data_IF_198470108538
#
_entry.id   IF_198470108538
#
_cell.length_a   1.000
_cell.length_b   1.000
_cell.length_c   1.000
_cell.angle_alpha   90.00
_cell.angle_beta   90.00
_cell.angle_gamma   90.00
#
_symmetry.space_group_name_H-M   'P 1'
#
loop_
_entity.id
_entity.type
_entity.pdbx_description
1 polymer ?
#
# COMPACT_ATOMS: atom_id res chain seq x y z
N UNK A 1 12.24 23.65 -8.09
CA UNK A 1 12.41 22.14 -7.81
C UNK A 1 11.24 21.73 -7.35
N UNK A 2 11.22 19.95 -7.67
CA UNK A 2 9.75 19.40 -7.49
C UNK A 2 9.65 19.64 -5.94
N UNK A 3 10.27 19.35 -5.35
CA UNK A 3 10.11 19.42 -4.01
C UNK A 3 9.69 21.03 -2.98
N UNK A 4 9.50 22.45 -3.95
CA UNK A 4 9.22 23.45 -3.89
C UNK A 4 7.60 23.63 -3.76
N UNK A 5 7.20 22.55 -4.60
CA UNK A 5 5.97 22.34 -4.67
C UNK A 5 4.95 21.38 -3.03
N UNK A 6 6.07 21.07 -2.73
CA UNK A 6 5.58 19.90 -1.66
C UNK A 6 4.66 20.43 -0.44
N UNK A 7 3.56 19.79 -0.04
CA UNK A 7 2.64 19.98 0.99
C UNK A 7 2.23 18.57 1.55
N UNK A 8 1.92 19.36 3.29
CA UNK A 8 1.74 17.68 4.33
C UNK A 8 -0.23 17.88 4.27
N UNK A 9 -0.50 16.66 4.07
CA UNK A 9 -2.01 16.17 4.60
C UNK A 9 -1.89 15.61 5.51
N UNK A 10 -2.28 15.88 6.87
CA UNK A 10 -2.99 14.97 8.03
C UNK A 10 -4.10 14.21 7.82
N UNK A 11 -3.66 12.89 8.62
CA UNK A 11 -4.75 11.92 8.13
C UNK A 11 -6.10 12.10 9.01
N UNK A 12 -6.73 12.05 8.63
CA UNK A 12 -8.51 12.49 9.32
C UNK A 12 -8.57 11.66 10.68
N UNK A 13 -7.95 10.41 10.61
CA UNK A 13 -7.69 9.62 11.98
C UNK A 13 -7.17 9.53 13.10
N UNK A 14 -5.87 9.99 12.28
CA UNK A 14 -4.51 10.10 13.38
C UNK A 14 -3.94 11.42 13.17
N UNK A 15 -4.06 12.61 13.46
CA UNK A 15 -3.02 13.91 13.18
C UNK A 15 -1.94 13.71 13.03
N UNK A 16 -1.58 12.62 13.82
CA UNK A 16 0.39 12.29 13.37
C UNK A 16 1.28 11.98 12.89
N UNK A 17 0.04 11.06 11.88
CA UNK A 17 0.63 10.58 10.34
C UNK A 17 0.24 11.63 9.14
N UNK A 18 1.04 12.26 8.51
CA UNK A 18 1.04 13.34 7.52
C UNK A 18 1.66 12.53 6.30
N UNK A 19 1.14 12.38 5.15
CA UNK A 19 1.43 12.62 3.91
C UNK A 19 1.65 13.52 3.06
N UNK A 20 2.98 13.37 2.61
CA UNK A 20 3.63 14.47 1.85
C UNK A 20 3.06 14.45 0.14
N UNK A 21 2.26 15.80 -0.32
CA UNK A 21 2.08 15.19 -1.56
C UNK A 21 2.44 16.65 -2.58
N UNK A 22 2.59 16.55 -4.05
CA UNK A 22 3.36 17.09 -4.33
C UNK A 22 2.54 17.29 -6.03
N UNK A 23 1.80 18.59 -6.23
CA UNK A 23 0.84 18.64 -7.26
C UNK A 23 2.07 18.71 -8.80
N UNK A 24 1.48 18.07 -9.90
CA UNK A 24 2.47 17.82 -10.73
C UNK A 24 1.51 17.08 -11.75
N UNK A 25 3.06 16.91 -13.02
CA UNK A 25 2.14 15.77 -14.33
C UNK A 25 3.38 14.90 -14.27
N UNK A 26 2.75 13.27 -13.23
CA UNK A 26 3.61 12.34 -13.14
C UNK A 26 3.29 11.06 -13.98
N UNK A 27 4.22 10.76 -14.35
CA UNK A 27 3.96 9.28 -14.81
C UNK A 27 4.28 7.88 -14.13
N UNK A 28 3.55 6.74 -14.24
CA UNK A 28 3.92 5.97 -13.88
C UNK A 28 3.87 4.58 -14.37
N UNK A 29 3.86 3.21 -14.38
CA UNK A 29 4.15 2.62 -15.36
C UNK A 29 2.97 1.73 -16.36
N UNK A 30 1.25 2.94 -16.05
CA UNK A 30 0.52 2.38 -16.83
C UNK A 30 -0.93 3.44 -16.85
N UNK A 31 -0.15 4.42 -16.14
CA UNK A 31 -1.02 5.60 -15.68
C UNK A 31 -0.41 7.08 -15.70
N UNK A 32 -0.91 8.36 -15.97
CA UNK A 32 -0.45 9.66 -15.13
C UNK A 32 -1.27 10.12 -14.28
N UNK A 33 -0.48 11.04 -13.29
CA UNK A 33 -1.48 11.13 -12.08
C UNK A 33 -0.88 12.82 -12.07
N UNK A 34 -1.63 13.48 -11.12
CA UNK A 34 -1.89 14.73 -10.97
C UNK A 34 -0.87 15.12 -9.88
N UNK A 35 -1.09 14.38 -9.16
CA UNK A 35 -0.16 14.54 -7.50
C UNK A 35 0.34 12.91 -7.21
N UNK A 36 2.02 13.39 -6.96
CA UNK A 36 2.73 12.29 -6.17
C UNK A 36 2.70 12.35 -4.93
N UNK A 37 2.40 11.35 -4.17
CA UNK A 37 2.11 11.09 -2.97
C UNK A 37 3.53 10.26 -2.43
N UNK A 38 4.14 11.39 -1.89
CA UNK A 38 5.94 10.51 -1.01
C UNK A 38 5.38 10.16 0.29
N UNK A 39 5.31 9.01 -0.12
CA UNK A 39 5.10 8.22 1.99
C UNK A 39 6.56 7.66 2.52
N UNK A 40 7.26 7.70 1.70
CA UNK A 40 8.41 7.09 2.23
C UNK A 40 8.67 7.56 3.84
N UNK A 41 8.97 8.44 4.24
CA UNK A 41 8.95 8.79 5.92
C UNK A 41 7.64 8.10 6.73
N UNK A 42 6.92 7.58 5.83
CA UNK A 42 5.59 6.86 6.38
C UNK A 42 6.23 5.42 6.50
N UNK A 43 7.27 4.75 5.25
CA UNK A 43 7.65 3.62 5.40
C UNK A 43 8.82 3.43 6.18
N UNK A 44 9.67 4.01 6.16
CA UNK A 44 10.93 3.50 6.17
C UNK A 44 11.65 4.32 7.89
N UNK A 45 10.69 5.30 8.08
CA UNK A 45 11.31 5.74 9.69
C UNK A 45 10.21 5.15 10.65
N UNK A 46 10.93 4.59 11.62
CA UNK A 46 10.00 3.46 12.29
C UNK A 46 9.17 4.00 13.39
N UNK A 47 8.96 5.01 13.71
CA UNK A 47 8.19 5.75 14.63
C UNK A 47 7.22 5.86 13.88
N UNK A 48 7.18 6.54 12.45
CA UNK A 48 5.96 7.01 11.49
C UNK A 48 5.35 5.77 11.10
N UNK A 49 6.67 5.02 10.74
CA UNK A 49 5.76 3.14 10.58
C UNK A 49 4.31 2.98 11.67
N UNK A 50 5.50 3.24 12.81
CA UNK A 50 4.64 2.39 14.11
C UNK A 50 3.29 3.16 14.29
N UNK A 51 3.32 4.63 14.36
CA UNK A 51 1.61 4.75 14.20
C UNK A 51 1.11 4.64 12.89
N UNK A 52 1.23 4.39 11.82
CA UNK A 52 0.65 3.86 10.90
C UNK A 52 -0.35 2.69 11.05
N UNK A 53 1.19 1.93 11.42
CA UNK A 53 0.73 0.68 11.62
C UNK A 53 -0.42 0.31 12.65
N UNK A 54 -0.22 1.13 14.45
CA UNK A 54 -0.94 0.95 14.61
C UNK A 54 -2.46 1.23 14.63
N UNK A 55 -2.50 2.41 13.41
CA UNK A 55 -3.79 2.71 12.95
C UNK A 55 -4.42 1.33 12.25
N UNK A 56 -3.56 0.82 11.09
CA UNK A 56 -4.06 -0.31 10.45
C UNK A 56 -4.64 -1.09 11.43
N UNK A 57 -3.67 -1.56 12.04
CA UNK A 57 -4.63 -2.73 13.27
C UNK A 57 -5.91 -2.75 14.00
N UNK A 58 -6.69 -1.67 13.86
CA UNK A 58 -7.79 -1.40 14.36
C UNK A 58 -8.98 -2.08 13.81
N UNK A 59 -8.76 -2.56 12.01
CA UNK A 59 -9.26 -3.11 11.43
C UNK A 59 -9.02 -4.80 11.56
N UNK A 60 -8.48 -5.03 12.09
CA UNK A 60 -8.07 -6.46 12.18
C UNK A 60 -7.92 -7.17 13.43
N UNK A 61 -7.59 -6.09 14.83
CA UNK A 61 -7.45 -6.75 16.07
C UNK A 61 -8.54 -7.91 16.20
N UNK A 62 -10.00 -7.55 15.87
CA UNK A 62 -10.66 -8.41 16.81
C UNK A 62 -11.83 -8.84 15.30
N UNK A 63 -11.31 -8.86 14.56
CA UNK A 63 -12.18 -9.00 13.20
C UNK A 63 -11.94 -10.25 12.11
N UNK A 64 -10.86 -10.35 12.33
CA UNK A 64 -10.15 -11.16 11.55
C UNK A 64 -8.70 -11.84 11.43
N UNK A 65 -8.34 -13.53 11.89
CA UNK A 65 -7.27 -14.26 11.81
C UNK A 65 -6.66 -13.34 10.98
N UNK A 66 -5.29 -13.33 11.08
CA UNK A 66 -3.83 -12.49 10.45
C UNK A 66 -2.60 -13.79 10.68
N UNK A 67 -2.37 -14.85 9.94
CA UNK A 67 -1.33 -15.03 9.66
C UNK A 67 -0.15 -14.80 9.39
N UNK A 68 -0.04 -14.01 8.02
CA UNK A 68 0.90 -13.48 7.02
C UNK A 68 0.56 -12.08 6.51
N UNK A 69 1.73 -11.10 6.78
CA UNK A 69 1.51 -9.96 6.29
C UNK A 69 2.15 -10.10 4.62
N UNK A 70 1.33 -9.87 3.95
CA UNK A 70 2.31 -9.60 2.87
C UNK A 70 2.66 -8.05 1.96
N UNK A 71 4.12 -7.92 2.06
CA UNK A 71 4.57 -6.34 1.99
C UNK A 71 5.12 -6.26 0.78
N UNK A 72 4.17 -5.41 0.25
CA UNK A 72 4.68 -4.46 -0.88
C UNK A 72 5.39 -3.34 -1.12
N UNK A 73 5.82 -2.63 -2.03
CA UNK A 73 6.47 -1.09 -2.02
C UNK A 73 7.33 -0.42 -1.37
N UNK A 74 8.01 -1.88 -0.50
CA UNK A 74 8.96 -0.77 0.15
C UNK A 74 7.80 -0.87 2.18
N UNK A 75 7.07 -1.75 2.26
CA UNK A 75 6.29 -1.39 3.49
C UNK A 75 6.72 -2.50 4.79
N UNK A 76 7.48 -3.34 4.42
CA UNK A 76 8.25 -3.79 5.50
C UNK A 76 8.34 -3.92 6.99
N UNK A 77 8.69 -2.49 6.93
CA UNK A 77 9.01 -1.94 8.41
C UNK A 77 7.43 -1.76 8.72
N UNK A 78 6.31 -1.33 8.55
CA UNK A 78 5.04 -0.88 8.17
C UNK A 78 4.49 -2.68 8.66
N UNK A 79 4.62 -3.53 7.97
CA UNK A 79 4.70 -4.92 8.53
C UNK A 79 4.86 -5.37 9.48
N UNK A 80 5.93 -5.14 9.68
CA UNK A 80 6.64 -5.63 11.00
C UNK A 80 5.82 -5.29 12.15
N UNK A 81 5.77 -3.57 12.02
CA UNK A 81 5.16 -2.64 13.08
C UNK A 81 3.46 -3.17 13.78
N UNK A 82 2.98 -3.73 12.23
CA UNK A 82 1.57 -3.51 12.11
C UNK A 82 1.03 -5.41 12.89
N UNK A 83 2.42 -6.06 12.41
CA UNK A 83 2.46 -7.50 12.90
C UNK A 83 2.44 -7.83 14.73
N UNK A 84 3.21 -6.86 15.08
CA UNK A 84 3.63 -6.73 16.35
C UNK A 84 2.14 -5.96 17.06
N UNK A 85 1.61 -4.86 16.74
CA UNK A 85 0.51 -4.56 17.03
C UNK A 85 -0.68 -5.21 17.27
N UNK A 86 -1.16 -6.18 16.20
CA UNK A 86 -1.77 -7.42 16.38
C UNK A 86 -2.00 -8.41 16.71
N UNK A 87 -0.50 -9.01 17.81
CA UNK A 87 -0.16 -10.02 18.58
C UNK A 87 -0.29 -9.13 20.33
N UNK A 88 -0.59 -7.79 20.55
CA UNK A 88 -0.26 -7.06 21.95
C UNK A 88 -1.22 -7.62 22.83
N UNK A 89 -2.70 -7.77 21.94
CA UNK A 89 -3.96 -7.81 22.80
C UNK A 89 -3.70 -9.16 23.05
N UNK A 90 -3.47 -10.09 23.30
CA UNK A 90 -3.55 -11.04 24.25
C UNK A 90 -4.85 -11.75 23.95
N UNK A 91 -5.58 -12.57 25.16
CA UNK A 91 -6.70 -12.99 24.89
C UNK A 91 -8.20 -12.77 24.23
N UNK A 92 -7.99 -11.52 24.00
CA UNK A 92 -9.71 -10.82 23.21
C UNK A 92 -9.12 -10.46 21.65
N UNK A 93 -7.43 -10.56 21.27
CA UNK A 93 -6.98 -11.02 19.89
C UNK A 93 -7.76 -12.13 18.73
N UNK A 94 -8.19 -12.30 18.09
CA UNK A 94 -8.43 -13.05 17.07
C UNK A 94 -6.60 -13.91 16.41
N UNK A 95 -6.10 -13.21 16.91
CA UNK A 95 -4.76 -13.59 16.72
C UNK A 95 -3.70 -13.90 17.56
N UNK A 96 -4.01 -15.22 17.96
CA UNK A 96 -3.48 -15.73 18.98
C UNK A 96 -2.08 -16.69 19.12
N UNK A 97 -1.55 -15.83 18.08
CA UNK A 97 -0.25 -16.55 17.41
C UNK A 97 0.86 -15.60 18.28
N UNK A 98 2.13 -16.22 18.64
CA UNK A 98 2.84 -15.47 19.54
C UNK A 98 3.81 -14.85 18.36
N UNK A 99 3.70 -14.86 17.05
CA UNK A 99 4.63 -13.99 15.67
C UNK A 99 3.24 -14.24 14.73
N UNK A 100 3.34 -13.11 13.89
CA UNK A 100 3.03 -13.44 12.71
C UNK A 100 4.15 -13.54 11.45
N UNK A 101 3.80 -13.85 10.48
CA UNK A 101 5.11 -13.90 9.04
C UNK A 101 4.61 -12.63 8.41
N UNK A 102 5.64 -11.35 8.18
CA UNK A 102 5.74 -10.83 7.51
C UNK A 102 6.83 -11.03 6.01
N UNK A 103 6.46 -10.98 5.02
CA UNK A 103 7.15 -11.71 3.49
C UNK A 103 7.20 -10.64 2.72
N UNK A 104 8.10 -10.64 1.73
CA UNK A 104 7.62 -9.88 0.38
C UNK A 104 8.31 -10.86 -0.13
N UNK A 105 7.07 -10.93 -1.98
CA UNK A 105 7.19 -11.62 -3.15
C UNK A 105 8.09 -11.25 -3.84
N UNK A 106 8.89 -12.12 -4.27
CA UNK A 106 9.42 -11.62 -5.52
C UNK A 106 9.13 -11.09 -6.66
N UNK A 107 9.22 -10.43 -7.80
CA UNK A 107 8.97 -10.11 -9.19
C UNK A 107 9.90 -10.52 -9.84
N UNK A 108 9.09 -11.14 -10.99
CA UNK A 108 10.22 -11.86 -12.28
C UNK A 108 10.36 -10.20 -13.13
N UNK A 109 11.09 -10.97 -14.13
CA UNK A 109 11.46 -9.76 -15.27
C UNK A 109 9.90 -9.45 -15.97
N UNK A 110 9.00 -9.86 -16.10
CA UNK A 110 7.60 -10.06 -16.66
C UNK A 110 6.27 -9.20 -15.64
N UNK A 111 7.56 -8.53 -14.38
CA UNK A 111 6.41 -8.47 -13.16
C UNK A 111 5.45 -9.08 -12.63
N UNK A 112 5.63 -10.55 -12.88
CA UNK A 112 4.64 -11.15 -12.02
C UNK A 112 5.59 -11.64 -10.69
N UNK A 113 3.99 -11.66 -10.02
CA UNK A 113 4.64 -11.82 -8.37
C UNK A 113 5.01 -13.40 -8.58
N UNK A 114 5.90 -13.73 -7.27
CA UNK A 114 6.57 -14.89 -7.04
C UNK A 114 6.62 -15.07 -5.62
N UNK A 115 6.39 -16.54 -4.40
CA UNK A 115 7.13 -16.89 -3.90
C UNK A 115 7.45 -18.26 -3.74
N UNK A 116 8.91 -18.14 -3.15
CA UNK A 116 10.20 -19.37 -3.62
C UNK A 116 9.61 -19.83 -2.72
N UNK A 117 10.33 -21.23 -2.82
CA UNK A 117 9.90 -22.63 -2.05
C UNK A 117 10.01 -22.35 -1.04
N UNK A 118 10.45 -21.87 -0.31
CA UNK A 118 11.19 -21.80 0.89
C UNK A 118 9.81 -20.49 2.03
N UNK A 119 9.25 -19.66 0.86
CA UNK A 119 8.19 -18.52 1.62
C UNK A 119 6.79 -19.39 1.65
N UNK A 120 6.69 -20.60 0.58
CA UNK A 120 5.27 -20.65 0.09
C UNK A 120 4.64 -21.55 1.51
N UNK A 121 5.68 -22.08 2.38
CA UNK A 121 4.75 -22.59 3.50
C UNK A 121 4.28 -21.43 4.33
N UNK A 122 4.52 -20.01 4.39
CA UNK A 122 3.91 -19.08 5.11
C UNK A 122 2.77 -18.20 4.46
N UNK A 123 2.72 -19.05 3.28
CA UNK A 123 1.13 -18.57 2.02
C UNK A 123 0.42 -19.90 1.98
N UNK A 124 0.70 -20.71 1.65
CA UNK A 124 -0.50 -22.27 2.23
C UNK A 124 -1.09 -22.05 3.72
N UNK A 125 -2.64 -22.19 2.98
CA UNK A 125 -3.45 -22.17 4.38
C UNK A 125 -3.58 -21.42 4.93
N UNK A 126 -2.61 -20.03 4.65
CA UNK A 126 -2.49 -19.02 6.02
C UNK A 126 -3.38 -17.57 5.54
N UNK A 127 -4.08 -17.27 6.92
CA UNK A 127 -5.12 -16.06 6.58
C UNK A 127 -3.60 -15.22 6.02
N UNK A 128 -4.04 -14.36 5.12
CA UNK A 128 -3.44 -13.12 4.34
C UNK A 128 -3.87 -12.17 4.63
N UNK A 129 -3.37 -11.43 5.02
CA UNK A 129 -3.32 -9.20 4.93
C UNK A 129 -1.77 -9.27 3.88
N UNK A 130 -2.75 -8.33 3.06
CA UNK A 130 -2.21 -7.59 1.96
C UNK A 130 -1.85 -5.87 1.96
N UNK A 131 -0.38 -5.98 2.18
CA UNK A 131 0.21 -4.31 2.69
C UNK A 131 0.66 -3.96 1.60
N UNK A 132 -0.03 -2.63 1.25
CA UNK A 132 0.88 -1.61 0.11
C UNK A 132 1.28 -0.58 0.87
N UNK A 133 1.79 0.63 -0.39
CA UNK A 133 2.00 1.84 -0.10
C UNK A 133 1.03 2.54 -1.24
N UNK A 134 0.28 2.18 -2.07
CA UNK A 134 -0.79 2.94 -2.65
C UNK A 134 -1.52 1.42 -3.42
N UNK A 135 -3.08 2.47 -3.47
CA UNK A 135 -4.03 1.60 -4.33
C UNK A 135 -4.51 2.52 -5.46
N UNK A 136 -4.09 2.60 -6.64
CA UNK A 136 -4.73 3.49 -7.48
C UNK A 136 -5.51 2.92 -8.59
N UNK A 137 -5.15 2.20 -9.46
CA UNK A 137 -5.87 0.97 -10.26
C UNK A 137 -6.02 -0.04 -9.97
N UNK A 138 -6.16 -0.46 -9.09
CA UNK A 138 -6.39 -1.83 -8.69
C UNK A 138 -5.74 -3.02 -9.84
N UNK A 139 -4.90 -3.14 -10.72
CA UNK A 139 -4.42 -3.65 -11.39
C UNK A 139 -3.41 -4.61 -10.67
N UNK A 140 -2.51 -4.05 -10.22
CA UNK A 140 -1.55 -4.57 -9.15
C UNK A 140 -2.28 -5.53 -8.06
N UNK A 141 -2.94 -4.96 -7.33
CA UNK A 141 -4.08 -5.67 -6.71
C UNK A 141 -4.38 -6.74 -7.15
N UNK A 142 -5.16 -6.95 -7.98
CA UNK A 142 -5.71 -7.79 -8.50
C UNK A 142 -5.06 -9.31 -8.81
N UNK A 143 -3.89 -9.05 -9.04
CA UNK A 143 -2.29 -9.56 -9.97
C UNK A 143 -1.95 -10.52 -8.70
N UNK A 144 -1.73 -9.19 -7.50
CA UNK A 144 -1.11 -9.99 -6.10
C UNK A 144 -2.29 -11.08 -5.47
N UNK A 145 -4.04 -10.61 -5.84
CA UNK A 145 -4.79 -11.68 -5.07
C UNK A 145 -4.75 -12.65 -5.44
N UNK A 146 -4.56 -12.64 -7.08
CA UNK A 146 -4.84 -14.10 -7.80
C UNK A 146 -3.23 -14.75 -7.28
N UNK A 147 -2.01 -14.41 -7.82
CA UNK A 147 -0.97 -15.13 -7.30
C UNK A 147 -1.01 -15.51 -5.34
N UNK A 148 -1.43 -15.20 -4.89
CA UNK A 148 -1.65 -15.29 -2.90
C UNK A 148 -2.68 -16.42 -3.13
N UNK A 149 -3.43 -16.51 -3.99
CA UNK A 149 -4.72 -17.57 -3.99
C UNK A 149 -4.44 -18.95 -4.50
N UNK A 150 -3.07 -18.14 -5.49
CA UNK A 150 -2.56 -19.36 -6.25
C UNK A 150 -2.16 -20.82 -5.48
N UNK A 151 -1.15 -19.66 -4.57
CA UNK A 151 -0.11 -20.55 -3.98
C UNK A 151 -1.45 -20.64 -2.18
N UNK A 152 -2.03 -20.71 -2.30
CA UNK A 152 -3.32 -21.29 -1.39
C UNK A 152 -3.37 -20.81 -0.09
N UNK A 153 -3.37 -18.88 -0.27
CA UNK A 153 -3.33 -18.10 0.53
C UNK A 153 -5.00 -17.76 0.85
N UNK A 154 -5.21 -17.34 1.52
CA UNK A 154 -6.71 -17.04 2.00
C UNK A 154 -6.86 -15.76 2.50
N UNK A 155 -6.85 -15.04 1.44
CA UNK A 155 -7.14 -13.33 1.95
C UNK A 155 -7.92 -12.87 3.05
N UNK A 156 -7.54 -11.93 3.80
CA UNK A 156 -8.37 -11.88 5.15
C UNK A 156 -8.46 -10.39 4.87
N UNK A 157 -7.74 -9.87 3.91
CA UNK A 157 -8.01 -8.32 3.59
C UNK A 157 -6.67 -7.65 2.71
N UNK A 158 -6.88 -6.16 2.92
CA UNK A 158 -6.01 -5.43 2.12
C UNK A 158 -5.79 -3.92 2.98
N UNK A 159 -4.62 -3.77 2.80
CA UNK A 159 -4.67 -2.36 3.51
C UNK A 159 -3.64 -1.53 2.70
N UNK A 160 -3.53 -0.45 2.97
CA UNK A 160 -2.94 0.69 2.04
C UNK A 160 -2.61 2.13 2.61
N UNK A 161 -1.51 2.73 2.55
CA UNK A 161 -1.19 4.10 2.77
C UNK A 161 -1.89 4.61 2.40
N UNK A 162 -2.18 4.73 0.79
CA UNK A 162 -3.30 5.39 0.22
C UNK A 162 -4.02 4.57 -0.99
N UNK A 163 -5.64 4.72 -0.68
CA UNK A 163 -6.15 4.30 -1.79
C UNK A 163 -6.91 5.38 -2.86
N UNK A 164 -7.06 5.07 -3.97
CA UNK A 164 -8.47 5.82 -4.71
C UNK A 164 -9.53 4.68 -5.40
N UNK A 165 -9.56 3.66 -4.45
CA UNK A 165 -10.75 2.45 -4.56
C UNK A 165 -10.97 1.99 -2.50
N UNK A 166 -12.26 2.26 -3.07
CA UNK A 166 -12.79 1.51 -1.96
C UNK A 166 -13.34 0.06 -1.54
N UNK A 167 -13.30 -0.30 -2.84
CA UNK A 167 -13.07 -1.85 -3.20
C UNK A 167 -12.19 -2.26 -4.26
N UNK A 168 -11.86 -3.93 -4.37
CA UNK A 168 -10.91 -4.24 -5.47
C UNK A 168 -11.35 -5.87 -5.64
N UNK A 169 -11.97 -6.73 -6.52
CA UNK A 169 -12.35 -7.36 -6.72
C UNK A 169 -13.14 -8.02 -5.30
N UNK A 170 -14.43 -6.89 -4.88
CA UNK A 170 -14.97 -8.00 -3.98
C UNK A 170 -14.56 -7.73 -2.39
N UNK A 171 -13.49 -6.91 -2.26
CA UNK A 171 -12.54 -7.23 -0.73
C UNK A 171 -12.16 -5.79 -0.88
N UNK A 172 -12.48 -5.33 0.26
CA UNK A 172 -12.63 -3.53 1.11
C UNK A 172 -11.30 -3.48 1.03
N UNK A 173 -11.06 -2.09 0.62
CA UNK A 173 -9.72 -2.01 0.82
C UNK A 173 -9.30 -0.70 2.33
N UNK A 174 -9.15 -1.62 3.18
CA UNK A 174 -8.64 -0.17 4.51
C UNK A 174 -7.73 0.56 4.26
N UNK A 175 -7.54 1.88 4.24
CA UNK A 175 -6.61 3.18 4.23
C UNK A 175 -5.89 3.72 4.64
N UNK A 176 -5.46 4.64 5.56
CA UNK A 176 -4.87 5.94 5.79
C UNK A 176 -5.19 7.06 5.06
N UNK A 177 -5.29 6.80 3.86
CA UNK A 177 -5.51 8.24 3.10
C UNK A 177 -6.56 7.55 2.08
N UNK A 178 -7.50 8.55 1.77
CA UNK A 178 -8.12 8.03 0.17
C UNK A 178 -8.32 9.29 -0.53
N UNK A 179 -9.52 9.06 -1.45
CA UNK A 179 -9.39 10.61 -2.16
C UNK A 179 -10.21 11.45 -1.51
N UNK A 180 -10.83 10.79 -0.12
CA UNK A 180 -11.30 12.33 0.14
C UNK A 180 -10.57 13.08 0.96
N UNK A 181 -9.25 12.65 1.49
CA UNK A 181 -8.24 13.64 1.79
C UNK A 181 -7.27 14.77 0.63
N UNK A 182 -7.28 13.88 -0.70
CA UNK A 182 -7.10 14.40 -2.01
C UNK A 182 -8.17 14.53 -3.12
N UNK A 183 -8.81 15.65 -2.74
CA UNK A 183 -10.46 15.56 -3.62
C UNK A 183 -9.76 16.12 -5.38
N UNK A 184 -8.76 16.40 -5.30
CA UNK A 184 -8.63 16.99 -6.71
C UNK A 184 -7.44 15.76 -7.42
N UNK A 185 -7.47 14.79 -6.56
CA UNK A 185 -6.71 13.87 -7.17
C UNK A 185 -6.82 12.68 -7.95
N UNK A 186 -6.97 13.15 -9.70
CA UNK A 186 -6.70 12.44 -10.55
C UNK A 186 -5.93 11.54 -11.31
N UNK A 187 -6.47 10.27 -11.78
CA UNK A 187 -5.32 9.28 -12.31
C UNK A 187 -6.06 9.27 -14.03
N UNK A 188 -5.36 9.29 -14.95
CA UNK A 188 -5.42 9.52 -16.76
C UNK A 188 -4.94 8.14 -17.08
N UNK A 189 -5.74 7.92 -18.17
CA UNK A 189 -4.87 6.95 -19.28
C UNK A 189 -3.91 8.06 -19.59
N UNK A 190 -2.30 7.43 -20.49
CA UNK A 190 -1.61 8.08 -20.91
C UNK A 190 -2.43 9.31 -22.53
N UNK A 191 -3.05 8.42 -23.09
CA UNK A 191 -3.89 8.71 -23.97
C UNK A 191 -4.81 10.07 -23.67
N UNK A 192 -5.58 9.92 -22.40
CA UNK A 192 -6.71 10.77 -22.07
C UNK A 192 -5.90 12.04 -21.31
N UNK A 193 -4.76 11.88 -20.81
CA UNK A 193 -4.06 12.85 -19.78
C UNK A 193 -4.54 14.28 -20.30
N UNK A 194 -4.61 15.29 -19.58
CA UNK A 194 -4.83 16.82 -20.26
C UNK A 194 -3.53 17.48 -20.17
N UNK A 195 -2.63 17.20 -18.91
CA UNK A 195 -1.28 17.32 -18.92
C UNK A 195 -0.72 17.52 -20.78
N UNK A 196 -0.78 16.00 -20.91
CA UNK A 196 -0.09 16.02 -22.36
C UNK A 196 -0.81 16.24 -23.26
N UNK A 197 -2.41 16.29 -23.20
CA UNK A 197 -2.58 16.76 -24.59
C UNK A 197 -2.20 19.19 -24.77
N UNK A 198 -2.10 19.52 -23.24
CA UNK A 198 -1.58 20.75 -22.98
C UNK A 198 -0.16 20.37 -23.36
N UNK A 199 0.98 19.60 -24.08
CA UNK A 199 1.95 19.56 -23.96
C UNK A 199 3.11 19.77 -22.81
N UNK A 200 2.45 20.03 -21.53
CA UNK A 200 3.24 19.98 -20.32
C UNK A 200 4.04 18.58 -20.14
N UNK A 201 5.15 19.22 -19.84
CA UNK A 201 6.27 17.92 -19.80
C UNK A 201 5.79 17.29 -18.13
N UNK A 202 6.34 16.03 -18.23
CA UNK A 202 6.28 14.91 -17.39
C UNK A 202 7.29 15.49 -16.06
N UNK A 203 6.68 15.82 -15.09
CA UNK A 203 7.63 16.39 -14.17
C UNK A 203 8.82 14.68 -13.13
N UNK A 204 8.32 13.85 -13.40
CA UNK A 204 8.62 12.83 -12.69
C UNK A 204 8.20 11.35 -13.06
N UNK A 205 8.92 10.35 -13.38
CA UNK A 205 8.43 8.72 -13.61
C UNK A 205 8.62 8.46 -11.95
N UNK A 206 7.11 7.86 -11.55
CA UNK A 206 6.98 7.58 -10.25
C UNK A 206 6.43 6.12 -9.94
N UNK A 207 7.10 5.37 -8.79
CA UNK A 207 5.86 4.22 -8.58
C UNK A 207 6.18 4.06 -6.77
N UNK A 208 5.69 2.59 -6.52
CA UNK A 208 5.73 2.47 -4.82
C UNK A 208 6.93 2.62 -4.33
N UNK A 209 7.92 3.18 -4.44
CA UNK A 209 9.20 3.02 -4.09
C UNK A 209 9.70 4.77 -4.16
N UNK A 210 9.76 5.24 -5.07
CA UNK A 210 9.59 6.76 -4.82
C UNK A 210 9.56 7.28 -6.18
N UNK A 211 9.91 8.74 -6.59
CA UNK A 211 10.04 9.12 -8.13
C UNK A 211 11.58 9.53 -8.47
N UNK A 212 11.35 9.57 -9.98
CA UNK A 212 12.53 10.27 -10.52
C UNK A 212 12.54 11.77 -11.42
N UNK A 213 13.10 12.47 -10.87
CA UNK A 213 12.53 13.63 -11.91
C UNK A 213 13.42 13.63 -13.79
N UNK A 214 12.79 13.92 -14.42
CA UNK A 214 13.06 13.81 -16.12
C UNK A 214 13.53 15.34 -16.30
#
# INVERSE_FOLDING_TARGET
MLLDREYKVPSKTNGKINMKVVPGHFATTSSHINFYMDMTTLKVRQKEAAEVAKQMAKEYQYSKPIDTIVCMDGCEIIGACLADELTKNGIMSLNQHDSLYVITPEFDSNGQMIFRDNLQPMVRNKNILLLLASATTGRTIARSLECIQYYGGIIQGISAIFSAAKEIYSQPVHCIFSTDDLPDYHTFSPEECPHCRNKEKIDAIVNGFGYSEL
#
